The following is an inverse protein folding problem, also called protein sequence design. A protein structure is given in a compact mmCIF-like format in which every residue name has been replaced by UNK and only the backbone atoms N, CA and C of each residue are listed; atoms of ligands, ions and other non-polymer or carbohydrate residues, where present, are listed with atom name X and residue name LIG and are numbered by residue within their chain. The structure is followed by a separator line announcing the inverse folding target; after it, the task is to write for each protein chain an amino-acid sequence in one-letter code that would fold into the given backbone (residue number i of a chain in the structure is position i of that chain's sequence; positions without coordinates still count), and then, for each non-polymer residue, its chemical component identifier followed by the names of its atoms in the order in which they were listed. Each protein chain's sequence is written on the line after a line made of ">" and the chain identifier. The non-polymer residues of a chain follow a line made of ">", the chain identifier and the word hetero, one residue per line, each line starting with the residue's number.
data_IF_480581638873
#
_entry.id   IF_480581638873
#
_cell.length_a   1.000
_cell.length_b   1.000
_cell.length_c   1.000
_cell.angle_alpha   90.00
_cell.angle_beta   90.00
_cell.angle_gamma   90.00
#
_symmetry.space_group_name_H-M   'P 1'
#
loop_
_entity.id
_entity.type
_entity.pdbx_description
1 polymer ?
#
# COMPACT_ATOMS: atom_id res chain seq x y z
N UNK A 1 -2.05 2.77 -11.14
CA UNK A 1 -2.54 1.78 -9.97
C UNK A 1 -2.53 3.61 -9.38
N UNK A 2 -4.04 3.68 -8.62
CA UNK A 2 -4.63 4.85 -7.95
C UNK A 2 -4.23 4.95 -6.37
N UNK A 3 -3.52 6.04 -6.01
CA UNK A 3 -2.77 5.33 -4.37
C UNK A 3 -3.60 6.76 -3.79
N UNK A 4 -4.29 6.67 -2.30
CA UNK A 4 -4.43 7.40 -1.85
C UNK A 4 -3.60 9.05 -1.54
N UNK A 5 -3.90 10.05 -1.87
CA UNK A 5 -3.53 11.39 -1.69
C UNK A 5 -2.43 11.53 -0.81
N UNK A 6 -2.79 11.41 0.83
CA UNK A 6 -1.87 11.23 1.93
C UNK A 6 -0.59 10.37 1.65
N UNK A 7 -0.67 9.09 1.19
CA UNK A 7 -0.02 8.16 0.92
C UNK A 7 1.22 8.36 -0.47
N UNK A 8 0.77 9.00 -1.11
CA UNK A 8 1.25 9.46 -2.24
C UNK A 8 2.06 11.17 -2.13
N UNK A 9 1.71 11.80 -1.27
CA UNK A 9 2.24 13.17 -0.90
C UNK A 9 3.29 12.44 0.08
N UNK A 10 3.50 11.99 1.20
CA UNK A 10 4.31 11.44 2.07
C UNK A 10 5.73 10.65 1.44
N UNK A 11 5.21 9.54 -0.25
CA UNK A 11 5.73 8.92 -0.56
C UNK A 11 6.65 10.09 -1.44
N UNK A 12 6.24 11.26 -2.11
CA UNK A 12 6.78 12.54 -2.97
C UNK A 12 7.59 13.10 -1.88
N UNK A 13 6.98 13.80 -1.23
CA UNK A 13 8.06 14.13 -0.24
C UNK A 13 8.93 13.42 0.28
N UNK A 14 8.95 11.97 0.60
CA UNK A 14 10.35 11.61 1.19
C UNK A 14 11.37 11.16 -0.66
N UNK A 15 11.41 11.46 -1.32
CA UNK A 15 11.83 11.02 -2.75
C UNK A 15 12.31 12.25 -3.11
N UNK A 16 11.95 13.53 -2.96
CA UNK A 16 12.20 14.80 -2.89
C UNK A 16 13.49 14.98 -2.06
N UNK A 17 13.07 14.95 -0.64
CA UNK A 17 14.12 14.98 0.33
C UNK A 17 15.34 14.14 -0.03
N UNK A 18 15.29 12.97 -0.56
CA UNK A 18 16.21 11.97 -0.88
C UNK A 18 17.21 12.89 -2.13
N UNK A 19 16.28 13.25 -2.61
CA UNK A 19 17.11 13.52 -3.74
C UNK A 19 17.65 15.29 -3.89
N UNK A 20 17.09 15.89 -3.54
CA UNK A 20 17.38 17.12 -2.53
C UNK A 20 19.29 16.70 -1.72
N UNK A 21 19.12 15.82 -0.90
CA UNK A 21 20.49 15.20 -0.03
C UNK A 21 21.42 14.94 -0.62
N UNK A 22 21.29 13.79 -1.54
CA UNK A 22 21.60 13.52 -2.72
C UNK A 22 21.54 12.82 -3.71
N UNK A 23 21.60 13.29 -4.91
CA UNK A 23 20.76 13.01 -6.25
C UNK A 23 21.34 11.70 -6.77
N UNK A 24 22.58 11.50 -6.77
CA UNK A 24 22.93 10.11 -7.08
C UNK A 24 22.78 8.70 -5.97
N UNK A 25 21.90 8.65 -4.95
CA UNK A 25 21.97 7.84 -4.35
C UNK A 25 19.85 7.52 -3.81
N UNK A 26 19.58 8.83 -4.95
CA UNK A 26 17.92 8.68 -4.58
C UNK A 26 17.16 8.08 -4.64
N UNK A 27 15.96 7.31 -3.75
CA UNK A 27 15.84 6.20 -4.36
C UNK A 27 14.74 6.30 -5.53
N UNK A 28 14.34 5.64 -6.35
CA UNK A 28 12.83 5.63 -7.18
C UNK A 28 11.60 5.32 -6.33
N UNK A 29 10.31 5.64 -6.76
CA UNK A 29 9.48 5.46 -6.25
C UNK A 29 9.68 3.57 -6.43
N UNK A 30 9.20 3.05 -6.87
CA UNK A 30 9.61 1.55 -7.66
C UNK A 30 10.41 0.98 -5.97
N UNK A 31 11.71 1.53 -5.99
CA UNK A 31 12.36 0.88 -4.94
C UNK A 31 12.18 1.56 -3.63
N UNK A 32 11.59 2.70 -3.33
CA UNK A 32 10.40 2.71 -1.92
C UNK A 32 9.83 1.98 -1.67
N UNK A 33 9.08 1.41 -3.03
CA UNK A 33 8.06 0.51 -2.49
C UNK A 33 7.82 -0.92 -2.27
N UNK A 34 9.04 -1.59 -2.96
CA UNK A 34 10.00 -2.70 -2.49
C UNK A 34 10.49 -2.58 -1.38
N UNK A 35 11.12 -1.60 -0.96
CA UNK A 35 11.70 -1.67 0.86
C UNK A 35 10.70 -1.54 1.93
N UNK A 36 9.87 -0.82 0.88
CA UNK A 36 8.23 -0.86 2.34
C UNK A 36 7.75 -2.31 1.70
N UNK A 37 7.49 -2.70 1.64
CA UNK A 37 7.03 -4.05 1.22
C UNK A 37 7.72 -5.37 1.91
N UNK A 38 9.31 -5.35 1.81
CA UNK A 38 10.47 -6.19 2.00
C UNK A 38 10.50 -5.95 3.38
N UNK A 39 10.80 -4.77 3.98
CA UNK A 39 10.01 -4.47 5.35
C UNK A 39 9.43 -5.07 6.70
N UNK A 40 8.24 -4.65 5.69
CA UNK A 40 6.95 -4.99 6.66
C UNK A 40 6.14 -6.09 5.97
N UNK A 41 6.76 -7.46 5.39
CA UNK A 41 6.15 -8.54 5.07
C UNK A 41 5.60 -9.43 5.82
N UNK A 42 6.02 -9.07 6.95
CA UNK A 42 5.50 -9.75 8.23
C UNK A 42 4.29 -9.33 8.93
N UNK A 43 4.68 -8.06 8.90
CA UNK A 43 3.01 -7.04 9.67
C UNK A 43 2.01 -7.45 8.35
N UNK A 44 2.45 -7.18 7.16
CA UNK A 44 1.72 -7.27 6.28
C UNK A 44 0.99 -8.50 6.02
N UNK A 45 1.74 -9.69 5.73
CA UNK A 45 1.13 -11.13 6.09
C UNK A 45 -0.07 -11.55 7.14
N UNK A 46 0.99 -10.63 8.96
CA UNK A 46 -0.44 -10.78 9.37
C UNK A 46 -1.35 -10.32 9.66
N UNK A 47 -1.63 -8.74 8.92
CA UNK A 47 -2.73 -7.86 8.81
C UNK A 47 -3.96 -8.72 8.19
N UNK A 48 -3.71 -8.86 6.99
CA UNK A 48 -4.47 -9.86 6.07
C UNK A 48 -4.77 -11.57 6.98
N UNK A 49 -3.84 -11.82 7.56
CA UNK A 49 -4.28 -13.15 7.89
C UNK A 49 -5.23 -13.51 8.98
N UNK A 50 -5.25 -11.98 10.20
CA UNK A 50 -5.92 -11.77 10.51
C UNK A 50 -7.55 -11.12 10.67
N UNK A 51 -7.39 -9.99 9.32
CA UNK A 51 -8.84 -10.16 8.37
C UNK A 51 -9.37 -11.08 7.97
N UNK A 52 -8.54 -12.37 7.14
CA UNK A 52 -9.29 -13.51 6.76
C UNK A 52 -9.94 -14.54 8.35
N UNK A 53 -9.44 -14.51 9.62
CA UNK A 53 -9.84 -14.87 10.69
C UNK A 53 -10.92 -14.01 11.24
N UNK A 54 -11.19 -13.20 11.05
CA UNK A 54 -12.17 -12.00 11.69
C UNK A 54 -13.45 -12.05 10.43
N UNK A 55 -13.21 -12.81 9.55
CA UNK A 55 -14.26 -12.66 8.43
C UNK A 55 -15.46 -14.21 8.78
N UNK A 56 -14.83 -14.73 9.35
CA UNK A 56 -14.96 -16.05 9.69
C UNK A 56 -16.07 -16.72 10.68
N UNK A 57 -17.27 -15.97 11.03
CA UNK A 57 -18.10 -16.47 12.28
C UNK A 57 -19.40 -16.41 11.40
N UNK A 58 -20.21 -17.03 10.85
CA UNK A 58 -21.56 -16.55 10.30
C UNK A 58 -21.81 -17.34 8.93
N UNK A 59 -22.44 -17.92 8.62
CA UNK A 59 -23.35 -18.29 7.48
C UNK A 59 -24.05 -16.92 6.85
N UNK A 60 -23.94 -15.78 7.56
CA UNK A 60 -24.51 -14.61 7.46
C UNK A 60 -23.36 -13.48 7.35
N UNK A 61 -23.49 -12.65 6.10
CA UNK A 61 -23.10 -11.38 6.52
C UNK A 61 -23.45 -10.61 7.75
N UNK A 62 -23.19 -10.40 8.47
CA UNK A 62 -24.03 -9.43 9.43
C UNK A 62 -22.40 -8.02 9.09
N UNK A 63 -23.16 -6.82 8.79
CA UNK A 63 -22.85 -5.97 8.24
C UNK A 63 -22.37 -4.63 10.21
N UNK A 64 -21.06 -4.97 9.95
CA UNK A 64 -20.69 -4.35 11.31
C UNK A 64 -21.75 -2.96 11.09
N UNK A 65 -22.08 -2.94 12.09
CA UNK A 65 -23.18 -1.47 12.72
C UNK A 65 -21.80 -0.32 13.37
N UNK A 66 -20.65 -0.51 12.68
CA UNK A 66 -19.54 0.81 12.98
C UNK A 66 -19.93 1.98 11.82
N UNK A 67 -20.43 2.75 12.47
CA UNK A 67 -21.02 4.24 11.99
C UNK A 67 -20.57 4.26 10.88
N UNK A 68 -21.62 4.97 9.68
CA UNK A 68 -21.14 5.28 7.91
C UNK A 68 -20.48 6.43 8.54
N UNK A 69 -19.34 6.47 8.76
CA UNK A 69 -18.39 7.95 8.25
C UNK A 69 -18.66 7.98 6.69
N UNK A 70 -19.32 9.13 7.02
CA UNK A 70 -19.29 9.82 5.51
C UNK A 70 -18.53 10.07 4.75
N UNK A 71 -18.70 8.94 3.62
CA UNK A 71 -18.00 9.01 2.03
C UNK A 71 -17.34 10.61 2.26
N UNK A 72 -16.44 11.33 2.77
CA UNK A 72 -15.83 12.63 2.64
C UNK A 72 -14.96 12.40 1.47
N UNK A 73 -15.90 11.85 -0.10
CA UNK A 73 -15.01 12.67 -0.87
C UNK A 73 -13.56 12.57 -1.34
N UNK A 74 -13.98 11.37 -2.34
CA UNK A 74 -12.82 11.12 -3.23
C UNK A 74 -11.93 12.19 -3.37
N UNK A 75 -10.94 12.06 -2.53
CA UNK A 75 -9.39 12.62 -2.85
C UNK A 75 -8.99 11.92 -4.40
N UNK A 76 -8.24 12.95 -4.73
CA UNK A 76 -8.28 12.71 -6.36
C UNK A 76 -7.23 11.80 -6.47
N UNK A 77 -7.57 10.80 -6.76
CA UNK A 77 -7.13 9.32 -7.10
C UNK A 77 -5.29 9.86 -7.97
N UNK A 78 -4.31 9.84 -7.21
CA UNK A 78 -3.07 10.32 -7.93
C UNK A 78 -2.48 9.20 -8.65
N UNK A 79 -2.85 9.02 -9.88
CA UNK A 79 -2.45 8.39 -10.83
C UNK A 79 -0.52 8.51 -10.36
N UNK A 80 0.16 7.58 -9.59
CA UNK A 80 1.56 7.07 -9.79
C UNK A 80 2.01 6.49 -10.86
N UNK A 81 2.84 7.30 -11.97
CA UNK A 81 3.27 6.29 -12.92
C UNK A 81 4.63 5.81 -12.44
N UNK A 82 4.42 4.41 -11.94
CA UNK A 82 5.40 3.12 -12.07
C UNK A 82 6.63 3.19 -12.61
N UNK A 83 7.23 4.74 -13.33
CA UNK A 83 8.48 4.56 -14.11
C UNK A 83 9.81 4.48 -12.98
N UNK A 84 9.69 2.89 -13.41
CA UNK A 84 10.96 2.27 -12.54
C UNK A 84 10.89 1.37 -11.75
N UNK A 85 9.15 0.80 -11.70
CA UNK A 85 9.14 -0.86 -11.18
C UNK A 85 9.84 -1.53 -12.89
N UNK A 86 10.69 -2.19 -12.44
CA UNK A 86 10.60 -3.38 -13.71
C UNK A 86 9.38 -4.37 -13.69
N UNK A 87 8.75 -4.76 -14.67
CA UNK A 87 7.55 -5.61 -15.18
C UNK A 87 7.82 -6.99 -14.34
N UNK A 88 8.78 -7.43 -13.93
CA UNK A 88 8.97 -8.83 -12.92
C UNK A 88 8.63 -8.01 -11.36
N UNK A 89 9.10 -7.47 -10.85
CA UNK A 89 8.42 -6.86 -9.34
C UNK A 89 6.85 -6.34 -9.87
N UNK A 90 6.87 -6.18 -10.52
CA UNK A 90 4.88 -5.65 -10.95
C UNK A 90 4.53 -7.27 -10.68
N UNK A 91 4.87 -8.68 -11.07
CA UNK A 91 4.27 -9.78 -11.14
C UNK A 91 4.54 -10.31 -9.81
N UNK A 92 5.46 -10.15 -9.29
CA UNK A 92 6.03 -10.34 -7.80
C UNK A 92 4.93 -9.67 -6.53
N UNK A 93 4.51 -8.63 -6.62
CA UNK A 93 3.42 -8.05 -5.89
C UNK A 93 2.35 -8.58 -5.83
N UNK A 94 2.10 -8.72 -7.29
CA UNK A 94 0.58 -9.49 -7.60
C UNK A 94 0.57 -10.75 -7.26
N UNK A 95 1.62 -11.96 -7.28
CA UNK A 95 2.07 -13.08 -6.19
C UNK A 95 1.34 -12.88 -5.16
N UNK A 96 2.37 -12.05 -4.43
CA UNK A 96 1.74 -11.78 -3.01
C UNK A 96 0.70 -11.19 -2.51
N UNK A 97 0.06 -10.21 -3.48
CA UNK A 97 -1.71 -10.16 -3.07
C UNK A 97 -2.37 -10.56 -3.11
N UNK A 98 -1.77 -11.88 -4.42
CA UNK A 98 -2.80 -13.16 -3.87
C UNK A 98 -2.51 -13.56 -2.91
N UNK A 99 -1.27 -14.05 -2.76
CA UNK A 99 -1.38 -15.56 -1.66
C UNK A 99 -0.91 -14.67 -0.71
N UNK A 100 -1.74 -13.74 -0.29
CA UNK A 100 -1.85 -12.92 1.15
C UNK A 100 -3.47 -12.34 1.03
N UNK A 101 -4.27 -12.46 0.05
CA UNK A 101 -5.76 -12.56 0.05
C UNK A 101 -5.64 -10.48 -0.16
N UNK A 102 -4.80 -9.63 -0.41
CA UNK A 102 -4.84 -8.03 -0.28
C UNK A 102 -5.88 -7.72 -0.93
N UNK A 103 -6.29 -9.06 -2.24
CA UNK A 103 -7.57 -8.69 -2.81
C UNK A 103 -6.92 -7.24 -4.50
N UNK A 104 -5.95 -6.58 -4.15
CA UNK A 104 -5.44 -6.11 -5.50
C UNK A 104 -3.84 -5.74 -4.98
N UNK A 105 -2.82 -5.59 -6.33
CA UNK A 105 -1.60 -4.55 -6.04
C UNK A 105 -1.67 -3.43 -5.22
N UNK A 106 -2.63 -2.54 -5.54
CA UNK A 106 -2.68 -1.14 -5.23
C UNK A 106 -2.89 -1.43 -3.71
N UNK A 107 -3.98 -2.51 -2.53
CA UNK A 107 -4.34 -2.38 -1.87
C UNK A 107 -2.62 -2.52 -1.15
N UNK A 108 -2.14 -3.74 -1.34
CA UNK A 108 -0.80 -4.64 -0.77
C UNK A 108 0.24 -3.14 -0.38
N UNK A 109 0.87 -2.37 -1.79
CA UNK A 109 1.58 -1.42 -1.68
C UNK A 109 0.73 -0.17 -0.97
N UNK A 110 -0.48 -0.02 -0.84
CA UNK A 110 -0.99 1.23 0.02
C UNK A 110 -0.70 0.72 1.55
N UNK A 111 -0.95 -0.70 2.03
CA UNK A 111 -0.67 -0.73 3.06
C UNK A 111 0.71 -0.86 3.88
N UNK A 112 1.51 -1.39 2.88
CA UNK A 112 3.26 -1.28 2.75
C UNK A 112 3.41 0.13 2.87
N UNK A 113 3.08 1.04 2.45
CA UNK A 113 3.63 2.58 2.21
C UNK A 113 2.87 3.16 3.86
N UNK A 114 1.81 2.86 4.15
CA UNK A 114 1.09 2.65 5.03
C UNK A 114 1.92 2.58 6.57
N UNK A 115 2.19 1.93 6.85
CA UNK A 115 3.14 0.82 7.79
C UNK A 115 4.84 2.07 7.42
N UNK A 116 5.62 1.61 6.58
CA UNK A 116 6.70 2.34 6.35
C UNK A 116 6.87 3.82 6.51
N UNK A 117 5.98 4.80 6.10
CA UNK A 117 6.00 6.21 6.19
C UNK A 117 5.15 6.69 7.15
N UNK A 118 4.94 5.47 7.73
CA UNK A 118 3.82 5.61 9.37
C UNK A 118 2.99 6.58 9.40
N UNK A 119 2.34 6.63 7.91
CA UNK A 119 0.48 7.63 7.34
C UNK A 119 -0.44 6.51 7.90
N UNK A 120 -1.32 7.75 8.73
CA UNK A 120 -2.65 6.17 9.31
C UNK A 120 -3.46 7.17 9.05
#
# INVERSE_FOLDING_TARGET
>A
MALPHEVYSALRTLTLEERGANPTTARSYGQVVLDAVEKHADDLKAHWADAAATAGTGMFRRAEVGRPTRRRHSAPLSRVPLAGVINSDAAILDQLAGDWGAGSRSALVEQALRLYLRVN
#
